data_IF_006185840075
#
_entry.id   IF_006185840075
#
_cell.length_a   1.000
_cell.length_b   1.000
_cell.length_c   1.000
_cell.angle_alpha   90.00
_cell.angle_beta   90.00
_cell.angle_gamma   90.00
#
_symmetry.space_group_name_H-M   'P 1'
#
loop_
_entity.id
_entity.type
_entity.pdbx_description
1 polymer ?
#
# COMPACT_ATOMS: atom_id res chain seq x y z
N UNK A 1 63.63 -64.25 -9.24
CA UNK A 1 63.26 -64.54 -7.36
C UNK A 1 62.77 -62.93 -7.68
N UNK A 2 61.22 -63.03 -6.78
CA UNK A 2 60.37 -62.50 -6.01
C UNK A 2 60.59 -61.02 -6.48
N UNK A 3 58.94 -61.04 -6.75
CA UNK A 3 57.85 -60.03 -6.76
C UNK A 3 58.24 -58.93 -5.83
N UNK A 4 57.49 -57.90 -5.61
CA UNK A 4 56.72 -57.02 -4.80
C UNK A 4 56.29 -55.59 -5.99
N UNK A 5 54.82 -55.61 -6.15
CA UNK A 5 52.98 -55.53 -5.52
C UNK A 5 53.75 -54.07 -5.19
N UNK A 6 53.10 -52.89 -5.81
CA UNK A 6 52.07 -51.47 -5.35
C UNK A 6 51.31 -51.22 -6.27
N UNK A 7 49.63 -51.89 -6.42
CA UNK A 7 48.72 -51.79 -6.03
C UNK A 7 48.19 -49.92 -6.67
N UNK A 8 47.24 -50.01 -7.66
CA UNK A 8 46.48 -49.34 -8.39
C UNK A 8 45.52 -48.96 -7.04
N UNK A 9 45.46 -48.00 -6.64
CA UNK A 9 44.25 -47.86 -6.39
C UNK A 9 43.54 -46.34 -7.06
N UNK A 10 42.22 -47.49 -7.66
CA UNK A 10 41.44 -46.44 -8.25
C UNK A 10 39.73 -45.66 -7.39
N UNK A 11 40.35 -44.63 -7.23
CA UNK A 11 39.44 -44.43 -6.20
C UNK A 11 37.77 -43.58 -7.55
N UNK A 12 36.68 -44.47 -6.98
CA UNK A 12 35.65 -44.01 -7.87
C UNK A 12 34.72 -42.96 -7.33
N UNK A 13 34.73 -41.60 -7.90
CA UNK A 13 34.35 -40.48 -7.47
C UNK A 13 32.66 -40.75 -7.99
N UNK A 14 31.72 -41.30 -7.08
CA UNK A 14 30.63 -41.19 -7.04
C UNK A 14 29.83 -39.99 -6.67
N UNK A 15 29.67 -39.14 -8.21
CA UNK A 15 29.06 -38.01 -8.02
C UNK A 15 27.39 -37.53 -7.85
N UNK A 16 27.35 -37.76 -6.40
CA UNK A 16 25.92 -37.37 -6.33
C UNK A 16 25.55 -36.10 -6.58
N UNK A 17 24.60 -36.25 -7.96
CA UNK A 17 23.91 -35.36 -8.52
C UNK A 17 22.59 -35.46 -7.86
N UNK A 18 22.14 -34.59 -6.63
CA UNK A 18 21.47 -34.30 -5.91
C UNK A 18 20.60 -33.32 -7.04
N UNK A 19 18.97 -33.47 -7.01
CA UNK A 19 18.93 -32.68 -7.64
C UNK A 19 18.44 -30.98 -7.08
N UNK A 20 19.00 -29.75 -7.35
CA UNK A 20 18.80 -28.79 -6.71
C UNK A 20 17.37 -27.92 -6.85
N UNK A 21 16.51 -29.06 -5.89
CA UNK A 21 14.78 -28.34 -6.14
C UNK A 21 15.13 -26.77 -5.99
N UNK A 22 15.10 -25.98 -7.51
CA UNK A 22 14.62 -24.64 -7.58
C UNK A 22 13.34 -24.19 -6.68
N UNK A 23 13.42 -23.81 -5.32
CA UNK A 23 12.47 -22.88 -4.51
C UNK A 23 12.00 -21.78 -5.63
N UNK A 24 10.93 -21.84 -6.04
CA UNK A 24 10.62 -21.04 -6.92
C UNK A 24 10.49 -19.67 -5.81
N UNK A 25 11.00 -18.33 -6.27
CA UNK A 25 11.05 -17.63 -5.30
C UNK A 25 9.90 -16.53 -5.49
N UNK A 26 9.50 -16.71 -4.20
CA UNK A 26 8.05 -15.97 -3.52
C UNK A 26 8.28 -14.21 -4.27
N UNK A 27 7.36 -14.26 -5.57
CA UNK A 27 7.36 -12.90 -5.22
C UNK A 27 7.04 -11.88 -4.96
N UNK A 28 7.98 -10.68 -5.31
CA UNK A 28 7.58 -9.30 -4.35
C UNK A 28 6.76 -8.42 -5.04
N UNK A 29 5.59 -8.55 -4.70
CA UNK A 29 4.56 -7.07 -4.92
C UNK A 29 4.71 -5.80 -4.22
N UNK A 30 4.84 -4.93 -5.29
CA UNK A 30 4.62 -3.76 -4.74
C UNK A 30 3.22 -2.80 -4.32
N UNK A 31 2.80 -2.36 -3.43
CA UNK A 31 1.75 -2.01 -2.93
C UNK A 31 1.96 -0.27 -2.23
N UNK A 32 0.58 0.34 -2.49
CA UNK A 32 0.18 1.50 -1.63
C UNK A 32 0.08 1.38 -0.54
N UNK A 33 0.78 1.99 0.65
CA UNK A 33 0.50 1.69 2.13
C UNK A 33 -0.93 2.20 2.43
N UNK A 34 -1.89 2.45 1.66
CA UNK A 34 -3.21 2.16 1.96
C UNK A 34 -3.71 1.16 2.07
N UNK A 35 -3.37 0.34 1.13
CA UNK A 35 -3.70 -1.29 1.34
C UNK A 35 -3.70 -1.87 2.32
N UNK A 36 -2.44 -1.73 2.54
CA UNK A 36 -1.85 -2.66 3.59
C UNK A 36 -2.83 -4.13 4.18
N UNK A 37 -3.69 -3.48 5.22
CA UNK A 37 -4.40 -4.09 6.05
C UNK A 37 -5.56 -4.74 5.35
N UNK A 38 -6.18 -4.74 4.33
CA UNK A 38 -6.96 -5.48 3.45
C UNK A 38 -5.93 -6.62 2.32
N UNK A 39 -5.23 -5.69 2.25
CA UNK A 39 -4.15 -6.23 1.16
C UNK A 39 -3.16 -8.20 1.82
N UNK A 40 -3.18 -7.69 4.09
CA UNK A 40 -2.55 -8.92 4.27
C UNK A 40 -3.88 -10.03 4.80
N UNK A 41 -4.91 -9.78 4.75
CA UNK A 41 -5.93 -10.25 4.94
C UNK A 41 -6.15 -10.93 3.05
N UNK A 42 -6.05 -10.63 2.20
CA UNK A 42 -5.69 -11.33 1.08
C UNK A 42 -4.67 -11.93 0.37
N UNK A 43 -3.66 -11.28 1.38
CA UNK A 43 -2.87 -12.20 1.26
C UNK A 43 -2.80 -13.84 1.85
N UNK A 44 -3.48 -13.92 3.03
CA UNK A 44 -4.08 -15.15 4.18
C UNK A 44 -4.41 -16.33 3.00
N UNK A 45 -6.07 -15.34 2.61
CA UNK A 45 -6.82 -16.35 2.13
C UNK A 45 -6.13 -16.26 0.62
N UNK A 46 -5.45 -16.02 0.08
CA UNK A 46 -4.73 -16.44 -1.12
C UNK A 46 -3.94 -17.85 -1.16
N UNK A 47 -2.85 -17.76 0.30
CA UNK A 47 -2.07 -18.44 0.72
C UNK A 47 -3.49 -20.35 1.28
N UNK A 48 -4.68 -19.83 1.80
CA UNK A 48 -5.34 -20.88 1.91
C UNK A 48 -5.68 -21.31 0.77
N UNK A 49 -6.29 -20.78 -0.22
CA UNK A 49 -7.08 -20.98 -1.40
C UNK A 49 -5.88 -22.02 -2.71
N UNK A 50 -4.55 -21.35 -2.16
CA UNK A 50 -3.69 -22.02 -3.57
C UNK A 50 -2.25 -22.52 -3.18
N UNK A 51 -2.19 -22.93 -1.98
CA UNK A 51 -0.80 -23.01 -1.19
C UNK A 51 0.12 -22.30 -1.50
N UNK A 52 0.41 -21.11 -2.18
CA UNK A 52 1.09 -20.14 -3.15
C UNK A 52 1.05 -18.84 -2.26
N UNK A 53 2.64 -18.31 -1.99
CA UNK A 53 3.02 -17.35 -1.18
C UNK A 53 3.20 -15.94 -1.65
N UNK A 54 2.93 -14.68 -1.19
CA UNK A 54 3.89 -13.49 -1.91
C UNK A 54 3.94 -12.57 -0.55
N UNK A 55 5.23 -11.60 -1.13
CA UNK A 55 5.61 -11.01 -0.58
C UNK A 55 4.99 -9.49 -0.73
N UNK A 56 4.94 -8.59 0.48
CA UNK A 56 4.32 -7.49 -0.28
C UNK A 56 5.34 -6.14 0.77
N UNK A 57 5.80 -5.57 -0.08
CA UNK A 57 6.56 -3.90 -0.10
C UNK A 57 5.64 -3.10 -0.01
N UNK A 58 5.13 -2.35 0.81
CA UNK A 58 4.43 -1.17 1.23
C UNK A 58 5.35 0.27 0.89
N UNK A 59 5.05 1.32 0.40
CA UNK A 59 5.17 2.66 0.45
C UNK A 59 4.01 3.15 -0.52
N UNK A 60 4.63 4.93 -0.77
CA UNK A 60 3.86 5.67 -1.53
C UNK A 60 3.73 5.50 -3.11
N UNK A 61 3.22 5.29 -3.62
CA UNK A 61 2.74 4.80 -5.16
C UNK A 61 4.04 5.31 -6.00
N UNK A 62 3.76 7.17 -5.58
CA UNK A 62 5.39 7.61 -6.37
C UNK A 62 6.49 6.98 -6.23
N UNK A 63 6.77 6.40 -4.93
CA UNK A 63 8.11 6.05 -4.12
C UNK A 63 8.73 4.37 -4.70
N UNK A 64 7.28 3.43 -4.72
CA UNK A 64 7.44 2.36 -5.51
C UNK A 64 7.04 2.44 -7.41
N UNK A 65 7.03 3.37 -7.72
CA UNK A 65 7.02 3.79 -9.00
C UNK A 65 8.48 4.43 -9.56
N UNK A 66 9.12 5.24 -8.45
CA UNK A 66 10.49 5.73 -8.99
C UNK A 66 11.28 4.03 -9.01
N UNK A 67 10.94 2.90 -7.47
CA UNK A 67 12.13 2.20 -7.30
C UNK A 67 11.88 1.04 -8.66
N UNK A 68 10.55 0.81 -9.14
CA UNK A 68 10.25 0.02 -10.47
C UNK A 68 11.00 0.72 -11.55
N UNK A 69 10.80 2.28 -11.71
CA UNK A 69 11.89 2.72 -12.56
C UNK A 69 13.44 2.52 -12.80
N UNK A 70 14.04 2.65 -11.20
CA UNK A 70 15.43 1.95 -11.00
C UNK A 70 15.53 0.74 -11.34
N UNK A 71 15.14 -0.34 -11.65
CA UNK A 71 15.25 -1.63 -11.77
C UNK A 71 14.74 -2.42 -10.63
N UNK A 72 13.86 -2.15 -9.81
CA UNK A 72 13.34 -3.03 -8.16
C UNK A 72 12.95 -3.99 -9.10
N UNK A 73 12.99 -5.52 -8.40
CA UNK A 73 12.24 -6.58 -8.99
C UNK A 73 10.72 -7.03 -8.57
N UNK A 74 10.34 -6.03 -8.42
CA UNK A 74 8.36 -6.46 -8.59
C UNK A 74 8.27 -6.73 -9.59
N UNK A 75 7.32 -7.61 -9.12
CA UNK A 75 6.51 -8.20 -10.51
C UNK A 75 4.74 -8.35 -10.71
N UNK A 76 4.48 -7.31 -9.63
CA UNK A 76 2.99 -6.56 -9.73
C UNK A 76 3.37 -5.50 -9.16
N UNK A 77 2.51 -4.06 -9.48
CA UNK A 77 2.48 -3.17 -8.68
C UNK A 77 0.84 -2.92 -8.37
N UNK A 78 -0.20 -2.83 -7.26
CA UNK A 78 -0.75 -1.77 -6.43
C UNK A 78 -0.54 -0.47 -6.02
N UNK A 79 -0.90 0.72 -7.27
CA UNK A 79 -1.13 1.96 -6.94
C UNK A 79 -2.49 2.51 -6.62
N UNK A 80 -1.84 3.52 -5.76
CA UNK A 80 -3.90 4.07 -5.17
C UNK A 80 -3.89 5.52 -6.22
N UNK A 81 -3.40 5.51 -7.53
CA UNK A 81 -4.08 5.85 -8.57
C UNK A 81 -3.32 5.73 -9.76
N UNK A 82 -4.14 5.64 -10.74
CA UNK A 82 -4.12 5.35 -12.21
C UNK A 82 -2.71 6.05 -13.02
N UNK A 83 -2.23 7.48 -12.70
CA UNK A 83 -1.30 8.16 -13.28
C UNK A 83 -0.15 7.66 -12.92
N UNK A 84 0.41 7.34 -12.02
CA UNK A 84 1.68 6.19 -11.55
C UNK A 84 1.78 4.76 -12.52
N UNK A 85 0.65 4.21 -12.75
CA UNK A 85 0.51 3.11 -13.92
C UNK A 85 0.64 3.71 -15.08
N UNK A 86 -0.22 4.57 -15.47
CA UNK A 86 0.44 5.54 -17.01
C UNK A 86 1.49 6.27 -17.21
N UNK A 87 2.41 6.42 -16.43
CA UNK A 87 3.58 6.38 -16.63
C UNK A 87 4.68 5.46 -16.56
N UNK A 88 4.57 3.77 -15.65
CA UNK A 88 4.87 3.45 -16.04
C UNK A 88 4.98 2.58 -17.27
N UNK A 89 3.67 2.57 -18.07
CA UNK A 89 3.61 1.73 -19.26
C UNK A 89 3.57 2.76 -20.48
N UNK A 90 4.16 4.18 -20.02
CA UNK A 90 4.49 5.10 -21.16
C UNK A 90 6.23 5.22 -21.14
N UNK A 91 6.79 4.18 -20.62
CA UNK A 91 7.97 3.50 -19.78
C UNK A 91 8.35 2.29 -20.28
N UNK A 92 7.58 1.29 -20.83
CA UNK A 92 7.47 0.21 -21.15
C UNK A 92 7.83 -0.48 -19.81
N UNK A 93 7.42 -0.52 -18.91
CA UNK A 93 7.63 -1.04 -17.58
C UNK A 93 6.74 -1.80 -17.25
N UNK A 94 5.47 -1.70 -17.63
CA UNK A 94 4.06 -2.46 -17.39
C UNK A 94 3.44 -3.68 -18.86
N UNK A 95 2.92 -4.65 -18.90
CA UNK A 95 2.98 -5.43 -19.54
C UNK A 95 1.53 -4.71 -20.23
N UNK A 96 0.40 -3.97 -19.71
CA UNK A 96 -0.71 -2.78 -20.14
C UNK A 96 -0.67 -1.95 -19.18
N UNK A 97 -1.88 -1.33 -19.33
CA UNK A 97 -2.21 -0.12 -19.07
C UNK A 97 -2.90 0.06 -17.65
N UNK A 98 -2.90 -1.16 -16.99
CA UNK A 98 -3.29 -1.58 -15.56
C UNK A 98 -4.96 -1.86 -15.90
N UNK A 99 -5.66 -2.32 -14.76
CA UNK A 99 -6.73 -2.44 -14.44
C UNK A 99 -7.17 -1.86 -12.83
N UNK A 100 -8.45 -0.88 -13.15
CA UNK A 100 -8.87 -0.43 -11.67
C UNK A 100 -9.40 -1.76 -10.74
N UNK A 101 -8.57 -2.06 -9.55
CA UNK A 101 -9.10 -3.18 -8.93
C UNK A 101 -10.21 -2.09 -7.69
N UNK A 102 -10.26 -1.25 -7.08
CA UNK A 102 -10.74 -0.16 -6.13
C UNK A 102 -10.77 1.09 -6.10
N UNK A 103 -11.84 1.48 -5.42
CA UNK A 103 -11.97 3.02 -5.23
C UNK A 103 -11.54 3.43 -4.17
N UNK A 104 -10.88 4.09 -3.74
CA UNK A 104 -10.31 4.65 -2.71
C UNK A 104 -11.25 5.98 -2.30
N UNK A 105 -11.12 6.10 -0.56
CA UNK A 105 -11.75 7.22 0.22
C UNK A 105 -11.24 8.00 1.03
N UNK A 106 -11.16 9.03 1.39
CA UNK A 106 -10.90 10.06 2.54
C UNK A 106 -10.93 10.20 3.80
N UNK A 107 -10.76 9.81 5.02
CA UNK A 107 -11.47 9.90 6.21
C UNK A 107 -10.57 11.30 6.80
N UNK A 108 -11.19 11.47 7.93
CA UNK A 108 -10.42 12.70 9.00
C UNK A 108 -10.81 11.76 10.80
N UNK A 109 -9.22 11.60 11.05
CA UNK A 109 -9.42 10.57 12.24
C UNK A 109 -8.06 11.43 13.24
N UNK A 110 -8.63 11.31 14.46
CA UNK A 110 -8.05 11.79 15.62
C UNK A 110 -7.79 10.32 16.61
N UNK A 111 -7.50 10.57 17.57
CA UNK A 111 -7.39 9.83 18.70
C UNK A 111 -8.93 9.34 19.78
N UNK A 112 -9.23 8.52 20.26
CA UNK A 112 -10.48 8.42 20.92
C UNK A 112 -10.91 9.00 22.08
N UNK A 113 -9.76 10.00 22.34
CA UNK A 113 -10.42 10.86 23.96
C UNK A 113 -9.56 12.20 23.20
N UNK A 114 -9.03 12.39 22.27
CA UNK A 114 -9.23 13.35 22.15
C UNK A 114 -10.39 14.52 21.66
N UNK A 115 -10.12 16.09 22.66
CA UNK A 115 -11.04 17.04 22.34
C UNK A 115 -11.86 17.27 21.21
N UNK A 116 -10.96 17.27 20.37
CA UNK A 116 -11.48 17.40 18.40
C UNK A 116 -12.90 16.51 18.27
N UNK A 117 -13.56 17.83 17.99
CA UNK A 117 -14.91 17.33 17.26
C UNK A 117 -14.36 16.93 15.64
N UNK A 118 -15.42 16.21 15.22
CA UNK A 118 -15.25 15.73 14.02
C UNK A 118 -16.53 15.88 13.23
N UNK A 119 -16.51 16.79 11.89
CA UNK A 119 -17.40 16.86 10.91
C UNK A 119 -17.10 16.89 9.16
N UNK A 120 -18.08 16.89 8.04
CA UNK A 120 -17.85 16.11 7.40
C UNK A 120 -17.25 17.67 6.21
N UNK A 121 -17.33 19.09 7.02
CA UNK A 121 -17.04 20.02 6.25
C UNK A 121 -15.91 20.92 6.84
N UNK A 122 -14.97 20.09 7.92
CA UNK A 122 -13.59 20.18 8.32
C UNK A 122 -13.65 21.74 9.57
N UNK A 123 -15.34 22.50 9.87
CA UNK A 123 -15.26 23.72 10.50
C UNK A 123 -14.92 23.61 11.72
N UNK A 124 -15.09 22.29 12.62
CA UNK A 124 -14.27 21.84 14.09
C UNK A 124 -13.18 21.58 13.65
N UNK A 125 -12.49 21.02 12.54
CA UNK A 125 -11.12 21.60 12.85
C UNK A 125 -10.38 22.69 12.39
N UNK A 126 -11.30 23.58 11.96
CA UNK A 126 -11.03 24.96 11.71
C UNK A 126 -10.61 25.41 12.75
N UNK A 127 -11.77 25.53 13.80
CA UNK A 127 -12.02 26.23 15.54
C UNK A 127 -10.75 25.65 15.81
N UNK A 128 -10.54 24.33 15.94
CA UNK A 128 -9.44 23.68 16.68
C UNK A 128 -8.15 24.06 16.15
N UNK A 129 -7.86 24.61 14.96
CA UNK A 129 -6.50 25.48 14.75
C UNK A 129 -6.55 26.78 15.16
N UNK A 130 -7.61 27.44 15.30
CA UNK A 130 -7.35 28.87 15.33
C UNK A 130 -7.67 28.88 16.86
N UNK A 131 -8.10 28.07 17.73
CA UNK A 131 -8.01 28.08 18.73
C UNK A 131 -6.71 27.31 19.80
N UNK A 132 -5.66 27.11 18.78
CA UNK A 132 -4.28 26.54 19.01
C UNK A 132 -4.01 24.71 19.43
N UNK A 133 -5.60 24.19 19.07
CA UNK A 133 -6.13 22.61 20.10
C UNK A 133 -4.96 21.82 19.05
N UNK A 134 -4.56 21.87 17.50
CA UNK A 134 -4.20 21.75 16.87
C UNK A 134 -2.65 22.44 16.88
N UNK A 135 -1.71 21.13 16.91
CA UNK A 135 -0.33 21.97 16.42
C UNK A 135 0.64 20.82 15.66
N UNK A 136 -0.19 19.63 15.19
CA UNK A 136 0.25 18.80 14.62
C UNK A 136 -0.92 17.89 13.32
N UNK A 137 -1.13 18.40 11.93
CA UNK A 137 -1.87 17.57 11.48
C UNK A 137 -0.95 17.10 10.12
N UNK A 138 -1.39 15.76 10.44
CA UNK A 138 -1.02 14.34 9.78
C UNK A 138 -1.46 15.04 8.39
N UNK A 139 -0.75 14.31 7.11
CA UNK A 139 -1.17 13.92 5.93
C UNK A 139 -0.14 13.10 5.28
N UNK A 140 -0.62 12.67 4.51
CA UNK A 140 0.92 11.76 3.48
C UNK A 140 1.11 12.86 2.27
N UNK A 141 2.51 12.89 2.90
CA UNK A 141 3.27 13.59 1.48
C UNK A 141 2.73 13.69 -0.05
N UNK A 142 2.21 14.91 -0.66
CA UNK A 142 1.43 15.24 -1.69
C UNK A 142 2.55 14.90 -2.83
N UNK A 143 3.80 15.15 -2.53
CA UNK A 143 4.46 15.31 -3.71
C UNK A 143 4.97 13.55 -4.33
N UNK A 144 4.33 12.89 -3.49
CA UNK A 144 4.57 11.41 -3.94
C UNK A 144 3.42 10.51 -3.55
N UNK A 145 2.55 10.46 -3.02
CA UNK A 145 1.02 9.92 -2.05
C UNK A 145 0.21 10.28 -2.76
N UNK A 146 -0.88 9.51 -3.49
CA UNK A 146 -2.18 10.12 -3.97
C UNK A 146 -2.61 10.19 -2.81
N UNK A 147 -3.06 9.72 -1.95
CA UNK A 147 -3.56 10.27 -0.14
C UNK A 147 -3.21 11.63 0.08
N UNK A 148 -1.57 11.99 -0.46
CA UNK A 148 -1.32 13.48 -0.21
C UNK A 148 -2.00 14.56 -0.62
N UNK A 149 -1.82 13.99 -1.97
CA UNK A 149 -2.42 14.53 -3.47
C UNK A 149 -3.83 15.42 -2.89
N UNK A 150 -5.13 13.56 -2.52
CA UNK A 150 -6.46 13.80 -2.10
C UNK A 150 -6.51 15.00 -0.81
N UNK A 151 -5.83 14.65 0.24
CA UNK A 151 -5.75 15.45 1.50
C UNK A 151 -5.76 17.13 1.21
N UNK A 152 -4.46 17.23 0.25
CA UNK A 152 -4.74 18.81 -0.21
C UNK A 152 -5.32 19.24 -0.71
N UNK A 153 -6.24 18.53 -1.85
CA UNK A 153 -7.04 18.99 -2.67
C UNK A 153 -8.79 18.98 -1.48
N UNK A 154 -8.31 18.76 -1.00
CA UNK A 154 -9.79 18.73 0.04
C UNK A 154 -9.76 19.85 1.09
N UNK A 155 -8.75 20.04 1.22
CA UNK A 155 -7.89 21.23 2.63
C UNK A 155 -8.26 22.63 1.51
N UNK A 156 -7.92 22.68 0.64
CA UNK A 156 -8.04 24.12 -0.64
C UNK A 156 -8.87 23.37 -0.83
N UNK A 157 -10.29 22.66 -1.77
CA UNK A 157 -11.28 22.91 -1.84
C UNK A 157 -12.33 23.43 -0.58
N UNK A 158 -12.01 23.45 0.83
CA UNK A 158 -12.56 23.77 1.91
C UNK A 158 -11.65 25.06 2.48
N UNK A 159 -10.96 25.77 1.79
CA UNK A 159 -10.24 27.00 2.52
C UNK A 159 -9.74 26.78 3.49
N UNK A 160 -8.69 25.76 3.58
CA UNK A 160 -7.87 25.45 5.16
C UNK A 160 -6.38 25.25 4.78
N UNK A 161 -5.66 25.00 3.53
CA UNK A 161 -5.33 24.98 3.19
C UNK A 161 -3.58 25.77 3.59
N UNK A 162 -4.08 27.46 3.93
CA UNK A 162 -3.64 27.96 4.09
C UNK A 162 -3.16 27.93 5.66
N UNK A 163 -3.88 27.94 6.24
CA UNK A 163 -4.29 28.17 7.63
C UNK A 163 -3.68 26.60 8.68
N UNK A 164 -3.43 25.29 7.83
CA UNK A 164 -2.78 23.98 8.11
C UNK A 164 -1.74 24.07 7.83
N UNK A 165 -0.66 24.79 6.94
CA UNK A 165 0.39 24.74 6.45
C UNK A 165 1.43 24.45 7.85
N UNK A 166 1.48 25.66 8.31
CA UNK A 166 2.34 25.50 9.43
C UNK A 166 2.35 24.71 10.14
N UNK A 167 1.16 23.71 10.38
CA UNK A 167 0.88 22.44 11.09
C UNK A 167 1.32 21.42 10.61
N UNK A 168 1.67 21.20 9.34
CA UNK A 168 1.44 19.86 8.84
C UNK A 168 2.48 19.08 8.74
N UNK A 169 1.98 17.78 9.55
CA UNK A 169 3.02 16.82 9.74
C UNK A 169 2.89 15.35 8.44
N UNK A 170 4.08 15.38 7.70
CA UNK A 170 3.98 15.01 6.50
C UNK A 170 5.01 13.28 6.79
N UNK A 171 3.88 12.46 6.89
CA UNK A 171 4.11 11.10 6.51
C UNK A 171 4.49 10.80 5.13
N UNK A 172 5.37 9.88 5.01
CA UNK A 172 6.14 9.21 3.83
C UNK A 172 5.07 8.20 2.53
N UNK A 173 4.08 8.17 3.50
CA UNK A 173 2.63 7.18 2.60
C UNK A 173 1.65 7.67 3.46
N UNK A 174 0.51 6.99 3.49
CA UNK A 174 -0.74 6.99 3.82
C UNK A 174 -0.69 5.83 5.05
N UNK A 175 0.12 5.24 5.61
CA UNK A 175 0.02 4.36 6.71
C UNK A 175 0.66 5.41 7.93
N UNK A 176 1.66 6.01 7.21
CA UNK A 176 2.73 6.51 7.92
C UNK A 176 1.98 8.06 8.63
N UNK A 177 1.15 8.19 8.21
CA UNK A 177 0.23 9.39 8.08
C UNK A 177 -1.17 8.97 9.06
N UNK A 178 -1.14 7.83 8.90
CA UNK A 178 -2.48 7.71 9.93
C UNK A 178 -1.68 7.48 10.86
N UNK A 179 -0.70 6.19 10.70
CA UNK A 179 0.26 6.49 12.53
C UNK A 179 0.53 7.63 13.24
N UNK A 180 0.73 8.68 12.82
CA UNK A 180 0.85 9.78 13.16
C UNK A 180 -0.51 10.56 13.73
N UNK A 181 -1.60 10.09 13.20
CA UNK A 181 -2.88 11.04 13.86
C UNK A 181 -3.24 9.49 14.68
N UNK A 182 -3.65 8.27 14.69
CA UNK A 182 -4.36 7.78 15.20
C UNK A 182 -2.98 7.51 16.62
N UNK A 183 -1.63 7.65 16.63
CA UNK A 183 -0.84 7.31 17.88
C UNK A 183 -0.88 8.94 18.89
N UNK A 184 -1.39 9.69 18.31
CA UNK A 184 -1.75 11.03 18.97
C UNK A 184 -0.73 11.81 18.59
N UNK A 185 0.97 11.62 17.65
CA UNK A 185 1.83 12.00 17.47
C UNK A 185 1.49 13.63 16.45
N UNK A 186 0.50 13.59 16.06
CA UNK A 186 -0.87 14.15 15.22
C UNK A 186 -2.10 14.49 16.21
N UNK A 187 -2.45 15.83 16.44
CA UNK A 187 -3.58 15.73 17.30
C UNK A 187 -4.77 15.06 15.83
N UNK A 188 -4.97 15.77 14.81
CA UNK A 188 -5.91 15.01 13.84
C UNK A 188 -4.70 15.04 12.44
N UNK A 189 -5.28 13.62 11.50
CA UNK A 189 -4.98 13.80 10.04
C UNK A 189 -6.29 13.43 9.11
N UNK A 190 -5.66 14.00 7.64
CA UNK A 190 -6.16 13.48 7.02
C UNK A 190 -5.91 12.46 6.31
N UNK A 191 -6.74 11.06 6.26
CA UNK A 191 -6.07 9.87 6.03
C UNK A 191 -6.85 8.84 5.27
N UNK A 192 -6.07 7.92 4.82
CA UNK A 192 -7.33 6.64 3.73
C UNK A 192 -8.15 6.20 5.09
N UNK A 193 -9.33 6.45 4.06
CA UNK A 193 -10.68 5.51 5.13
C UNK A 193 -10.08 4.04 5.46
N UNK A 194 -9.25 3.54 4.44
CA UNK A 194 -9.05 2.02 4.51
C UNK A 194 -8.55 1.87 5.62
N UNK A 195 -7.72 3.09 6.13
CA UNK A 195 -6.49 2.70 7.12
C UNK A 195 -7.13 3.07 8.33
N UNK A 196 -8.26 3.85 8.70
CA UNK A 196 -9.05 4.08 9.74
C UNK A 196 -10.28 3.43 9.97
N UNK A 197 -10.74 2.86 8.51
CA UNK A 197 -11.53 1.68 8.95
C UNK A 197 -10.98 -0.08 9.90
N UNK A 198 -9.84 0.26 9.93
CA UNK A 198 -9.29 -1.27 9.98
C UNK A 198 -9.19 -1.56 11.32
N UNK A 199 -10.07 -3.13 12.16
CA UNK A 199 -10.05 -3.59 13.38
C UNK A 199 -8.72 -3.21 13.95
N UNK A 200 -7.80 -3.39 14.05
CA UNK A 200 -6.43 -2.65 14.68
C UNK A 200 -6.54 -1.45 15.21
N UNK A 201 -7.52 0.00 14.89
CA UNK A 201 -7.88 0.84 15.53
C UNK A 201 -8.75 1.06 15.54
N UNK A 202 -10.08 0.45 15.51
CA UNK A 202 -11.45 0.80 15.99
C UNK A 202 -11.49 1.27 17.67
N UNK A 203 -10.96 0.81 17.84
CA UNK A 203 -11.08 1.23 19.82
C UNK A 203 -10.01 2.09 20.36
N UNK A 204 -8.80 2.85 19.56
CA UNK A 204 -7.93 3.75 19.50
C UNK A 204 -8.25 4.99 18.86
N UNK A 205 -9.24 4.92 17.96
CA UNK A 205 -9.34 6.04 16.80
C UNK A 205 -10.74 6.79 16.66
N UNK A 206 -11.08 7.88 16.73
CA UNK A 206 -12.46 8.40 15.95
C UNK A 206 -12.18 8.44 14.68
N UNK A 207 -13.11 8.25 13.41
CA UNK A 207 -12.65 9.13 12.10
C UNK A 207 -14.04 9.13 11.88
N UNK A 208 -14.08 10.11 11.17
CA UNK A 208 -15.51 10.46 10.23
C UNK A 208 -15.15 10.19 8.56
N UNK A 209 -16.09 9.87 7.61
CA UNK A 209 -15.72 9.23 6.00
C UNK A 209 -16.42 10.64 5.57
N UNK A 210 -15.57 11.32 4.63
CA UNK A 210 -15.31 12.45 4.22
C UNK A 210 -15.98 12.47 2.68
N UNK A 211 -17.10 13.30 2.27
CA UNK A 211 -17.81 13.42 1.02
C UNK A 211 -16.54 13.41 -0.26
N UNK A 212 -17.02 11.97 -1.40
CA UNK A 212 -16.13 11.58 -2.21
C UNK A 212 -15.86 13.02 -3.40
N UNK A 213 -16.80 14.05 -3.35
CA UNK A 213 -16.51 14.79 -4.09
C UNK A 213 -15.68 16.44 -3.64
N UNK A 214 -15.18 16.19 -2.52
CA UNK A 214 -13.97 16.78 -1.92
C UNK A 214 -12.28 16.93 -2.52
N UNK A 215 -12.09 15.73 -3.32
CA UNK A 215 -11.15 15.29 -3.98
C UNK A 215 -11.28 14.63 -5.47
N UNK A 216 -10.47 14.38 -6.47
CA UNK A 216 -10.39 13.67 -7.51
C UNK A 216 -10.48 12.25 -7.10
N UNK A 217 -11.15 11.36 -7.81
CA UNK A 217 -11.23 9.79 -7.77
C UNK A 217 -9.87 8.69 -7.37
N UNK A 218 -10.16 8.81 -5.99
CA UNK A 218 -8.66 7.67 -5.93
C UNK A 218 -9.21 6.48 -6.74
N UNK A 219 -8.69 6.22 -7.85
CA UNK A 219 -8.47 4.97 -8.52
C UNK A 219 -7.30 3.95 -8.31
N UNK A 220 -7.97 2.95 -7.46
CA UNK A 220 -6.26 1.89 -7.13
C UNK A 220 -6.41 1.19 -8.55
N UNK A 221 -5.35 1.34 -8.93
CA UNK A 221 -4.82 0.81 -10.28
C UNK A 221 -3.76 -0.58 -9.59
N UNK A 222 -4.00 -1.90 -10.04
CA UNK A 222 -2.96 -2.93 -10.21
C UNK A 222 -2.69 -2.91 -11.55
N UNK A 223 -1.31 -3.76 -11.59
CA UNK A 223 -0.23 -3.83 -13.04
C UNK A 223 0.62 -5.02 -13.20
N UNK A 224 0.66 -5.87 -14.04
CA UNK A 224 1.66 -6.78 -14.11
C UNK A 224 3.09 -5.88 -14.83
N UNK A 225 3.86 -6.42 -13.84
CA UNK A 225 5.18 -5.94 -14.62
C UNK A 225 5.97 -6.78 -15.52
N UNK A 226 7.26 -6.09 -16.51
CA UNK A 226 7.67 -7.14 -16.95
C UNK A 226 8.02 -8.34 -16.96
N UNK A 227 8.99 -8.55 -15.35
CA UNK A 227 9.67 -9.68 -15.08
C UNK A 227 8.70 -10.31 -14.44
N UNK A 228 6.99 -10.24 -14.72
CA UNK A 228 5.89 -11.58 -13.62
C UNK A 228 6.39 -12.70 -13.96
N UNK A 229 5.92 -13.21 -12.81
CA UNK A 229 6.23 -14.64 -12.83
C UNK A 229 4.59 -15.50 -12.61
N UNK A 230 4.06 -16.78 -12.91
CA UNK A 230 3.31 -17.10 -12.71
C UNK A 230 2.17 -17.10 -11.31
N UNK A 231 2.97 -16.80 -10.25
CA UNK A 231 2.52 -16.58 -8.73
C UNK A 231 2.24 -15.10 -8.95
N UNK A 232 2.52 -14.64 -9.40
CA UNK A 232 2.12 -12.76 -9.57
C UNK A 232 1.16 -12.74 -10.59
N UNK A 233 0.48 -12.88 -11.35
CA UNK A 233 -0.11 -13.16 -12.64
C UNK A 233 -1.26 -13.86 -11.59
N UNK A 234 -1.01 -15.33 -11.17
CA UNK A 234 -2.71 -15.78 -10.26
C UNK A 234 -2.71 -14.84 -8.89
N UNK A 235 -1.58 -13.68 -8.40
CA UNK A 235 -2.37 -12.88 -7.63
C UNK A 235 -3.09 -11.90 -8.06
N UNK A 236 -2.64 -11.76 -9.41
CA UNK A 236 -3.55 -10.50 -10.04
C UNK A 236 -4.63 -10.94 -10.43
N UNK A 237 -5.24 -11.83 -11.18
CA UNK A 237 -6.09 -12.38 -11.36
C UNK A 237 -7.45 -12.73 -9.72
N UNK A 238 -6.54 -13.24 -8.76
CA UNK A 238 -7.27 -13.73 -7.55
C UNK A 238 -7.46 -12.12 -6.89
N UNK A 239 -7.03 -11.45 -6.92
CA UNK A 239 -7.19 -9.61 -6.31
C UNK A 239 -8.99 -9.58 -7.43
N UNK A 240 -8.79 -9.96 -8.62
CA UNK A 240 -10.10 -9.27 -9.40
C UNK A 240 -11.59 -10.35 -8.95
N UNK A 241 -11.06 -10.97 -7.72
CA UNK A 241 -12.11 -12.50 -7.86
C UNK A 241 -13.36 -12.00 -6.57
N UNK A 242 -14.51 -12.02 -6.11
CA UNK A 242 -15.43 -11.87 -4.94
C UNK A 242 -15.08 -12.03 -4.39
N UNK A 243 -13.98 -12.89 -3.74
CA UNK A 243 -13.71 -12.99 -1.96
C UNK A 243 -12.49 -11.99 -1.92
N UNK A 244 -11.58 -11.86 -2.64
CA UNK A 244 -10.53 -10.22 -2.59
C UNK A 244 -11.06 -9.03 -2.54
N UNK A 245 -12.74 -8.90 -3.61
CA UNK A 245 -13.40 -7.72 -3.63
C UNK A 245 -13.97 -7.37 -2.57
N UNK A 246 -14.79 -8.63 -1.49
CA UNK A 246 -15.13 -8.68 -0.43
C UNK A 246 -14.25 -8.28 0.81
N UNK A 247 -13.28 -8.70 0.59
CA UNK A 247 -12.09 -8.44 1.86
C UNK A 247 -11.85 -6.71 1.54
N UNK A 248 -11.35 -6.10 0.18
CA UNK A 248 -11.59 -4.99 -0.04
C UNK A 248 -12.56 -4.51 0.71
N UNK A 249 -13.81 -4.56 0.03
CA UNK A 249 -14.96 -3.85 0.57
C UNK A 249 -15.20 -3.57 2.26
N UNK A 250 -15.05 -4.77 2.74
CA UNK A 250 -14.96 -4.43 4.44
C UNK A 250 -13.93 -3.65 5.29
N UNK A 251 -12.66 -3.18 4.56
CA UNK A 251 -11.68 -2.01 4.56
C UNK A 251 -12.13 -0.35 3.91
N UNK A 252 -13.41 -0.34 3.25
CA UNK A 252 -14.05 1.00 3.02
C UNK A 252 -13.55 1.14 1.88
N UNK A 253 -13.11 0.14 0.76
CA UNK A 253 -13.05 0.43 -0.53
C UNK A 253 -14.79 0.15 -1.56
N UNK A 254 -14.89 0.77 -2.52
CA UNK A 254 -15.87 0.35 -3.69
C UNK A 254 -15.14 -0.21 -4.70
N UNK A 255 -16.15 -1.35 -5.23
CA UNK A 255 -15.93 -1.63 -6.58
C UNK A 255 -15.75 -0.63 -7.85
N UNK A 256 -15.10 -0.78 -8.82
CA UNK A 256 -14.99 0.22 -9.68
C UNK A 256 -16.16 0.39 -10.32
#
# INVERSE_FOLDING_TARGET
MNINRSRFSLILLILLFSPVLRATDVPVIAAASSVKFALQDITKAFHQDTGKNVRISYSSSGNLTRQIQQGSPFELFLSANSIYIARLYQQQKTLDQGTVYALGRMAILTTKNSPILLDKDLHKTKQALQKGQIQYFAIANPEHSPYGVAAREILQKLNLWELVQSHLVLGENAAQATQFASSGAAQIGLVSYSLALAPILQNRTRYLLLPANLHQPLQQTMVLLNNTGNTAKLFFKYLQQDKAQTILSRYGYTTP
#
